data_IF_506715344159
#
_entry.id   IF_506715344159
#
_cell.length_a   1.000
_cell.length_b   1.000
_cell.length_c   1.000
_cell.angle_alpha   90.00
_cell.angle_beta   90.00
_cell.angle_gamma   90.00
#
_symmetry.space_group_name_H-M   'P 1'
#
loop_
_entity.id
_entity.type
_entity.pdbx_description
1 polymer ?
#
# COMPACT_ATOMS: atom_id res chain seq x y z
N UNK A 1 3.60 -10.76 -10.35
CA UNK A 1 3.07 -12.10 -10.13
C UNK A 1 2.15 -12.12 -8.90
N UNK A 2 2.61 -11.51 -7.82
CA UNK A 2 1.83 -11.46 -6.58
C UNK A 2 1.90 -10.08 -5.95
N UNK A 3 0.80 -9.67 -5.30
CA UNK A 3 0.70 -8.37 -4.63
C UNK A 3 1.58 -8.29 -3.39
N UNK A 4 1.75 -9.41 -2.72
CA UNK A 4 2.58 -9.46 -1.51
C UNK A 4 3.95 -8.85 -1.77
N UNK A 5 4.44 -9.00 -3.00
CA UNK A 5 5.75 -8.47 -3.37
C UNK A 5 5.67 -6.97 -3.60
N UNK A 6 4.68 -6.54 -4.37
CA UNK A 6 4.50 -5.12 -4.68
C UNK A 6 4.48 -4.29 -3.39
N UNK A 7 3.68 -4.73 -2.43
CA UNK A 7 3.56 -4.03 -1.15
C UNK A 7 4.81 -4.22 -0.31
N UNK A 8 5.41 -5.39 -0.40
CA UNK A 8 6.63 -5.70 0.36
C UNK A 8 7.76 -4.76 -0.03
N UNK A 9 7.81 -4.40 -1.31
CA UNK A 9 8.84 -3.50 -1.81
C UNK A 9 8.72 -2.11 -1.19
N UNK A 10 7.52 -1.54 -1.27
CA UNK A 10 7.27 -0.22 -0.71
C UNK A 10 7.66 -0.17 0.76
N UNK A 11 7.40 -1.26 1.48
CA UNK A 11 7.72 -1.34 2.90
C UNK A 11 9.19 -1.00 3.15
N UNK A 12 10.05 -1.40 2.23
CA UNK A 12 11.48 -1.13 2.34
C UNK A 12 11.78 0.33 2.06
N UNK A 13 11.15 0.88 1.03
CA UNK A 13 11.36 2.28 0.65
C UNK A 13 10.83 3.21 1.74
N UNK A 14 9.71 2.84 2.34
CA UNK A 14 9.11 3.64 3.40
C UNK A 14 10.05 3.78 4.59
N UNK A 15 10.67 2.67 4.96
CA UNK A 15 11.60 2.67 6.09
C UNK A 15 12.64 3.77 5.96
N UNK A 16 13.22 3.90 4.77
CA UNK A 16 14.23 4.92 4.51
C UNK A 16 13.67 6.31 4.80
N UNK A 17 12.58 6.65 4.13
CA UNK A 17 11.96 7.96 4.31
C UNK A 17 11.61 8.20 5.77
N UNK A 18 11.00 7.19 6.40
CA UNK A 18 10.62 7.29 7.81
C UNK A 18 11.80 7.74 8.67
N UNK A 19 12.98 7.22 8.35
CA UNK A 19 14.19 7.58 9.09
C UNK A 19 14.41 9.09 9.10
N UNK A 20 14.19 9.71 7.95
CA UNK A 20 14.36 11.16 7.82
C UNK A 20 13.26 11.90 8.56
N UNK A 21 12.05 11.35 8.54
CA UNK A 21 10.91 11.97 9.20
C UNK A 21 10.27 11.01 10.19
N UNK A 22 10.97 10.75 11.31
CA UNK A 22 10.48 9.85 12.36
C UNK A 22 9.29 10.42 13.11
N UNK A 23 8.10 10.29 12.52
CA UNK A 23 6.90 10.80 13.16
C UNK A 23 6.01 11.53 12.18
N UNK A 24 5.91 11.02 10.96
CA UNK A 24 5.09 11.63 9.93
C UNK A 24 3.70 10.99 9.89
N UNK A 25 2.67 11.83 9.96
CA UNK A 25 1.29 11.34 9.92
C UNK A 25 0.98 10.69 8.58
N UNK A 26 1.52 11.26 7.50
CA UNK A 26 1.29 10.74 6.17
C UNK A 26 2.03 9.42 5.97
N UNK A 27 3.21 9.30 6.58
CA UNK A 27 4.00 8.08 6.47
C UNK A 27 3.33 6.92 7.18
N UNK A 28 2.96 7.13 8.43
CA UNK A 28 2.30 6.10 9.23
C UNK A 28 0.93 5.76 8.65
N UNK A 29 0.22 6.79 8.18
CA UNK A 29 -1.10 6.61 7.61
C UNK A 29 -1.05 5.67 6.40
N UNK A 30 0.02 5.80 5.62
CA UNK A 30 0.19 4.96 4.43
C UNK A 30 0.81 3.62 4.79
N UNK A 31 1.72 3.64 5.77
CA UNK A 31 2.39 2.42 6.20
C UNK A 31 1.40 1.43 6.82
N UNK A 32 0.63 1.92 7.80
CA UNK A 32 -0.36 1.09 8.48
C UNK A 32 -1.26 0.38 7.47
N UNK A 33 -1.50 1.05 6.34
CA UNK A 33 -2.34 0.47 5.29
C UNK A 33 -1.73 -0.80 4.73
N UNK A 34 -0.45 -0.72 4.35
CA UNK A 34 0.26 -1.87 3.80
C UNK A 34 0.12 -3.09 4.72
N UNK A 35 -0.01 -2.82 6.01
CA UNK A 35 -0.14 -3.90 6.99
C UNK A 35 -1.47 -4.63 6.83
N UNK A 36 -2.51 -3.88 6.48
CA UNK A 36 -3.83 -4.46 6.29
C UNK A 36 -3.88 -5.31 5.02
N UNK A 37 -3.53 -4.70 3.89
CA UNK A 37 -3.53 -5.41 2.61
C UNK A 37 -2.76 -6.73 2.72
N UNK A 38 -1.70 -6.72 3.52
CA UNK A 38 -0.88 -7.92 3.70
C UNK A 38 -1.57 -8.92 4.62
N UNK A 39 -2.10 -8.42 5.73
CA UNK A 39 -2.79 -9.27 6.69
C UNK A 39 -3.91 -10.07 6.02
N UNK A 40 -4.83 -9.35 5.37
CA UNK A 40 -5.94 -9.97 4.69
C UNK A 40 -5.46 -10.95 3.62
N UNK A 41 -4.35 -10.61 2.98
CA UNK A 41 -3.78 -11.47 1.95
C UNK A 41 -3.62 -12.90 2.44
N UNK A 42 -3.28 -13.05 3.71
CA UNK A 42 -3.10 -14.36 4.31
C UNK A 42 -4.34 -14.80 5.06
N UNK A 43 -5.01 -13.84 5.71
CA UNK A 43 -6.23 -14.13 6.45
C UNK A 43 -7.38 -14.46 5.52
N UNK A 44 -8.30 -15.29 5.99
CA UNK A 44 -9.45 -15.70 5.18
C UNK A 44 -10.76 -15.28 5.88
N UNK A 45 -10.78 -15.38 7.20
CA UNK A 45 -11.96 -15.02 7.97
C UNK A 45 -12.04 -13.52 8.21
N UNK A 46 -10.88 -12.91 8.40
CA UNK A 46 -10.79 -11.46 8.63
C UNK A 46 -11.56 -10.70 7.54
N UNK A 47 -11.78 -9.41 7.79
CA UNK A 47 -12.49 -8.56 6.83
C UNK A 47 -11.64 -8.32 5.59
N UNK A 48 -12.19 -8.62 4.43
CA UNK A 48 -11.48 -8.43 3.17
C UNK A 48 -12.14 -7.35 2.33
N UNK A 49 -13.47 -7.27 2.40
CA UNK A 49 -14.22 -6.28 1.64
C UNK A 49 -13.66 -4.88 1.87
N UNK A 50 -13.20 -4.63 3.09
CA UNK A 50 -12.63 -3.34 3.44
C UNK A 50 -11.55 -2.91 2.45
N UNK A 51 -10.87 -3.90 1.88
CA UNK A 51 -9.82 -3.64 0.91
C UNK A 51 -10.29 -2.66 -0.17
N UNK A 52 -11.57 -2.76 -0.52
CA UNK A 52 -12.15 -1.88 -1.54
C UNK A 52 -12.52 -0.53 -0.94
N UNK A 53 -12.95 -0.54 0.32
CA UNK A 53 -13.34 0.68 1.02
C UNK A 53 -12.15 1.60 1.20
N UNK A 54 -11.01 1.04 1.60
CA UNK A 54 -9.79 1.81 1.82
C UNK A 54 -9.47 2.68 0.60
N UNK A 55 -8.55 3.62 0.78
CA UNK A 55 -8.16 4.50 -0.30
C UNK A 55 -6.79 5.12 -0.04
N UNK A 56 -5.74 4.33 -0.19
CA UNK A 56 -4.38 4.80 0.03
C UNK A 56 -3.68 5.10 -1.29
N UNK A 57 -2.96 6.22 -1.34
CA UNK A 57 -2.26 6.59 -2.55
C UNK A 57 -2.60 7.99 -3.02
N UNK A 58 -3.84 8.39 -2.79
CA UNK A 58 -4.30 9.72 -3.19
C UNK A 58 -3.54 10.81 -2.44
N UNK A 59 -3.15 10.51 -1.20
CA UNK A 59 -2.42 11.45 -0.38
C UNK A 59 -0.92 11.40 -0.68
N UNK A 60 -0.43 10.21 -0.99
CA UNK A 60 0.98 10.03 -1.30
C UNK A 60 1.31 10.56 -2.69
N UNK A 61 0.38 10.42 -3.61
CA UNK A 61 0.58 10.89 -4.97
C UNK A 61 0.65 12.42 -5.03
N UNK A 62 0.06 13.06 -4.02
CA UNK A 62 0.07 14.52 -3.95
C UNK A 62 1.16 15.01 -3.02
N UNK A 63 1.15 14.52 -1.78
CA UNK A 63 2.14 14.91 -0.79
C UNK A 63 3.52 14.32 -1.12
N UNK A 64 3.54 13.01 -1.33
CA UNK A 64 4.78 12.32 -1.66
C UNK A 64 4.96 12.19 -3.17
N UNK A 65 4.50 13.20 -3.90
CA UNK A 65 4.60 13.20 -5.36
C UNK A 65 6.05 13.34 -5.80
N UNK A 66 6.70 14.40 -5.35
CA UNK A 66 8.09 14.65 -5.71
C UNK A 66 9.02 14.35 -4.52
N UNK A 67 8.53 14.65 -3.32
CA UNK A 67 9.31 14.43 -2.11
C UNK A 67 9.66 12.94 -1.95
N UNK A 68 8.72 12.08 -2.29
CA UNK A 68 8.93 10.64 -2.19
C UNK A 68 8.07 9.89 -3.19
N UNK A 69 8.46 9.92 -4.47
CA UNK A 69 7.73 9.25 -5.55
C UNK A 69 7.83 7.73 -5.45
N UNK A 70 8.97 7.25 -4.96
CA UNK A 70 9.19 5.81 -4.82
C UNK A 70 8.12 5.18 -3.93
N UNK A 71 7.69 5.92 -2.92
CA UNK A 71 6.67 5.44 -1.99
C UNK A 71 5.28 5.57 -2.59
N UNK A 72 5.00 6.74 -3.18
CA UNK A 72 3.71 7.01 -3.79
C UNK A 72 3.42 6.00 -4.90
N UNK A 73 4.37 5.86 -5.82
CA UNK A 73 4.21 4.93 -6.94
C UNK A 73 3.96 3.52 -6.44
N UNK A 74 4.60 3.16 -5.33
CA UNK A 74 4.45 1.83 -4.74
C UNK A 74 3.10 1.70 -4.04
N UNK A 75 2.65 2.79 -3.42
CA UNK A 75 1.38 2.79 -2.70
C UNK A 75 0.21 2.69 -3.67
N UNK A 76 0.18 3.58 -4.66
CA UNK A 76 -0.87 3.58 -5.66
C UNK A 76 -1.06 2.19 -6.27
N UNK A 77 0.04 1.47 -6.41
CA UNK A 77 0.01 0.13 -6.98
C UNK A 77 -0.28 -0.92 -5.91
N UNK A 78 0.13 -0.62 -4.68
CA UNK A 78 -0.10 -1.53 -3.57
C UNK A 78 -1.59 -1.78 -3.35
N UNK A 79 -2.33 -0.70 -3.10
CA UNK A 79 -3.76 -0.82 -2.87
C UNK A 79 -4.49 -1.23 -4.16
N UNK A 80 -3.95 -0.82 -5.29
CA UNK A 80 -4.53 -1.15 -6.59
C UNK A 80 -4.80 -2.65 -6.69
N UNK A 81 -3.75 -3.44 -6.55
CA UNK A 81 -3.86 -4.89 -6.64
C UNK A 81 -4.68 -5.45 -5.48
N UNK A 82 -4.54 -4.82 -4.31
CA UNK A 82 -5.28 -5.27 -3.14
C UNK A 82 -6.79 -5.30 -3.38
N UNK A 83 -7.32 -4.22 -3.93
CA UNK A 83 -8.75 -4.14 -4.21
C UNK A 83 -9.23 -5.34 -5.01
N UNK A 84 -8.58 -5.60 -6.13
CA UNK A 84 -8.93 -6.73 -6.98
C UNK A 84 -8.95 -8.03 -6.18
N UNK A 85 -7.84 -8.32 -5.50
CA UNK A 85 -7.73 -9.53 -4.70
C UNK A 85 -8.82 -9.59 -3.64
N UNK A 86 -9.18 -8.43 -3.09
CA UNK A 86 -10.21 -8.37 -2.08
C UNK A 86 -11.49 -9.06 -2.50
N UNK A 87 -11.81 -8.95 -3.78
CA UNK A 87 -13.02 -9.56 -4.32
C UNK A 87 -12.70 -10.85 -5.05
N UNK A 88 -11.46 -10.96 -5.54
CA UNK A 88 -11.04 -12.14 -6.27
C UNK A 88 -10.89 -11.89 -7.75
N UNK A 89 -10.47 -10.68 -8.11
CA UNK A 89 -10.28 -10.32 -9.51
C UNK A 89 -8.86 -10.65 -9.97
N UNK A 90 -8.71 -10.86 -11.27
CA UNK A 90 -7.40 -11.19 -11.85
C UNK A 90 -6.45 -10.00 -11.75
N UNK A 91 -5.16 -10.28 -11.76
CA UNK A 91 -4.15 -9.23 -11.67
C UNK A 91 -3.11 -9.38 -12.78
N UNK A 92 -2.81 -8.28 -13.47
CA UNK A 92 -1.84 -8.29 -14.54
C UNK A 92 -1.69 -6.90 -15.15
N UNK A 93 -0.52 -6.29 -14.94
CA UNK A 93 -0.24 -4.97 -15.46
C UNK A 93 1.09 -4.94 -16.21
N UNK A 94 1.22 -3.98 -17.14
CA UNK A 94 2.43 -3.83 -17.95
C UNK A 94 3.61 -3.32 -17.12
#
# INVERSE_FOLDING_TARGET
MTPIEYIDRALALVVDRLARYPGYEVLLSAEKQLQYIRSVLLDRSLDRSALHRLTLGSIAVKEFDETDPELSRALKDAYYVGIRTGRGLKVDLP
#
